data_IF_069773750350
#
_entry.id   IF_069773750350
#
_cell.length_a   1.000
_cell.length_b   1.000
_cell.length_c   1.000
_cell.angle_alpha   90.00
_cell.angle_beta   90.00
_cell.angle_gamma   90.00
#
_symmetry.space_group_name_H-M   'P 1'
#
loop_
_entity.id
_entity.type
_entity.pdbx_description
1 polymer ?
#
# COMPACT_ATOMS: atom_id res chain seq x y z
N UNK A 1 -19.68 -7.71 4.96
CA UNK A 1 -18.56 -8.37 5.13
C UNK A 1 -17.66 -7.27 5.39
N UNK A 2 -16.81 -7.17 6.54
CA UNK A 2 -15.30 -6.35 7.01
C UNK A 2 -14.68 -6.86 7.00
N UNK A 3 -13.11 -6.46 6.23
CA UNK A 3 -11.73 -6.92 6.14
C UNK A 3 -10.84 -6.02 6.76
N UNK A 4 -10.06 -6.06 7.53
CA UNK A 4 -8.65 -5.62 7.73
C UNK A 4 -7.78 -6.57 6.95
N UNK A 5 -7.08 -5.91 5.79
CA UNK A 5 -5.78 -6.47 4.80
C UNK A 5 -4.88 -5.71 5.11
N UNK A 6 -3.71 -6.14 4.43
CA UNK A 6 -2.30 -5.51 4.40
C UNK A 6 -2.07 -6.30 2.88
N UNK A 7 -1.04 -6.07 2.05
CA UNK A 7 -0.27 -6.58 1.34
C UNK A 7 -0.77 -7.90 0.22
N UNK A 8 -0.02 -8.69 -0.09
CA UNK A 8 -0.05 -9.84 -0.77
C UNK A 8 -0.96 -10.82 -0.40
N UNK A 9 -0.74 -11.13 0.83
CA UNK A 9 -2.04 -12.29 1.07
C UNK A 9 -3.02 -11.76 1.52
N UNK A 10 -3.87 -10.33 2.70
CA UNK A 10 -4.57 -9.84 2.51
C UNK A 10 -5.68 -10.02 0.81
N UNK A 11 -4.58 -9.49 -0.02
CA UNK A 11 -5.33 -9.54 -1.36
C UNK A 11 -5.72 -10.59 -1.79
N UNK A 12 -4.76 -11.62 -2.02
CA UNK A 12 -5.46 -12.72 -2.84
C UNK A 12 -6.72 -13.51 -1.68
N UNK A 13 -6.70 -13.07 -0.52
CA UNK A 13 -7.94 -13.60 0.71
C UNK A 13 -9.14 -13.13 -0.24
N UNK A 14 -9.22 -11.51 -0.14
CA UNK A 14 -10.33 -10.85 -0.37
C UNK A 14 -10.69 -11.38 -1.88
N UNK A 15 -9.82 -11.24 -2.67
CA UNK A 15 -9.82 -11.69 -4.11
C UNK A 15 -10.59 -13.26 -4.43
N UNK A 16 -10.41 -14.09 -3.16
CA UNK A 16 -10.71 -15.70 -3.10
C UNK A 16 -12.17 -15.36 -2.04
N UNK A 17 -12.46 -14.71 -1.60
CA UNK A 17 -13.61 -14.23 -0.81
C UNK A 17 -14.37 -13.59 -1.85
N UNK A 18 -14.43 -12.94 -2.53
CA UNK A 18 -15.02 -12.52 -3.46
C UNK A 18 -15.53 -13.27 -4.98
N UNK A 19 -14.36 -14.12 -4.91
CA UNK A 19 -14.85 -15.09 -5.98
C UNK A 19 -16.13 -15.94 -4.90
N UNK A 20 -15.94 -16.51 -3.92
CA UNK A 20 -16.75 -17.16 -3.14
C UNK A 20 -17.83 -16.55 -3.05
N UNK A 21 -18.17 -15.46 -2.98
CA UNK A 21 -19.35 -14.64 -2.49
C UNK A 21 -20.26 -14.95 -4.46
N UNK A 22 -19.69 -14.50 -5.48
CA UNK A 22 -19.99 -13.92 -6.51
C UNK A 22 -20.65 -15.40 -7.05
N UNK A 23 -19.70 -16.65 -6.49
CA UNK A 23 -20.53 -17.76 -6.90
C UNK A 23 -21.41 -18.74 -6.11
N UNK A 24 -21.50 -18.25 -4.90
CA UNK A 24 -22.46 -19.02 -3.99
C UNK A 24 -23.78 -18.22 -4.11
N UNK A 25 -25.14 -19.19 -4.30
CA UNK A 25 -26.68 -18.48 -3.93
C UNK A 25 -26.63 -17.73 -3.36
N UNK A 26 -27.75 -16.80 -3.41
CA UNK A 26 -28.16 -15.54 -2.47
C UNK A 26 -27.33 -14.78 -1.68
N UNK A 27 -25.10 -15.24 -2.20
CA UNK A 27 -24.37 -14.29 -1.54
C UNK A 27 -23.74 -13.13 -3.04
N UNK A 28 -23.90 -13.42 -4.14
CA UNK A 28 -23.51 -12.39 -4.74
C UNK A 28 -23.89 -10.92 -4.88
N UNK A 29 -24.81 -10.31 -4.14
CA UNK A 29 -25.13 -8.98 -3.46
C UNK A 29 -24.68 -8.22 -2.42
N UNK A 30 -23.50 -9.01 -1.84
CA UNK A 30 -22.40 -8.80 -1.03
C UNK A 30 -22.22 -8.19 -0.94
N UNK A 31 -21.60 -7.29 0.11
CA UNK A 31 -20.49 -5.68 -0.54
C UNK A 31 -19.55 -6.91 0.72
N UNK A 32 -18.43 -5.80 -0.01
CA UNK A 32 -16.91 -5.91 0.97
C UNK A 32 -16.51 -5.03 1.27
N UNK A 33 -16.28 -4.07 2.39
CA UNK A 33 -15.73 -3.47 3.01
C UNK A 33 -13.75 -3.65 3.23
N UNK A 34 -12.97 -3.62 2.84
CA UNK A 34 -11.25 -3.35 2.60
C UNK A 34 -10.99 -2.59 3.70
N UNK A 35 -10.12 -2.45 4.82
CA UNK A 35 -9.60 -1.13 5.50
C UNK A 35 -8.25 -2.20 5.44
N UNK A 36 -7.64 -1.19 4.76
CA UNK A 36 -5.95 -1.38 4.19
C UNK A 36 -5.01 -0.54 5.21
N UNK A 37 -4.16 -1.75 5.54
CA UNK A 37 -3.33 -0.56 6.13
C UNK A 37 -2.23 0.49 5.22
N UNK A 38 -2.04 1.47 6.21
CA UNK A 38 -1.13 2.67 5.60
C UNK A 38 -0.16 2.71 6.02
N UNK A 39 0.07 1.81 7.31
CA UNK A 39 1.34 2.07 8.17
C UNK A 39 3.15 1.92 7.30
N UNK A 40 3.04 1.34 6.74
CA UNK A 40 3.63 0.94 5.04
C UNK A 40 4.00 2.14 4.27
N UNK A 41 3.20 2.74 4.12
CA UNK A 41 3.18 3.73 3.08
C UNK A 41 4.64 4.52 3.20
N UNK A 42 5.22 5.06 2.37
CA UNK A 42 6.16 5.40 2.28
C UNK A 42 6.58 6.91 0.98
N UNK A 43 7.43 7.78 1.31
CA UNK A 43 7.89 8.76 0.03
C UNK A 43 9.14 8.32 -0.57
N UNK A 44 8.94 8.01 -1.88
CA UNK A 44 10.04 7.87 -2.61
C UNK A 44 9.92 8.73 -3.65
N UNK A 45 11.30 9.31 -4.14
CA UNK A 45 11.51 10.66 -5.56
C UNK A 45 10.38 11.65 -5.05
N UNK A 46 10.23 11.82 -3.56
CA UNK A 46 8.68 13.22 -3.55
C UNK A 46 7.70 12.27 -3.95
N UNK A 47 7.23 10.97 -4.48
CA UNK A 47 6.18 10.42 -4.30
C UNK A 47 5.47 9.74 -3.37
N UNK A 48 4.61 10.41 -2.89
CA UNK A 48 3.47 8.68 -1.98
C UNK A 48 3.54 7.33 -2.08
N UNK A 49 4.15 6.77 -1.58
CA UNK A 49 3.54 5.12 -2.28
C UNK A 49 2.81 4.75 -1.23
N UNK A 50 1.79 3.56 -1.82
CA UNK A 50 1.45 3.17 -0.18
C UNK A 50 1.07 1.39 -1.35
N UNK A 51 2.38 0.66 -0.22
CA UNK A 51 2.28 -0.51 -1.39
C UNK A 51 1.10 -1.47 -0.85
N UNK A 52 0.45 -1.39 0.09
CA UNK A 52 -0.56 -2.49 0.40
C UNK A 52 -1.81 -1.98 -0.18
N UNK A 53 -2.16 -0.77 -0.07
CA UNK A 53 -3.05 -0.03 -0.90
C UNK A 53 -3.56 -0.34 -1.75
N UNK A 54 -1.77 -0.05 -3.18
CA UNK A 54 -1.57 -0.40 -3.85
C UNK A 54 -1.76 -2.06 -4.92
N UNK A 55 -1.19 -3.04 -3.55
CA UNK A 55 -1.93 -4.38 -3.95
C UNK A 55 -3.04 -4.63 -3.73
N UNK A 56 -3.72 -4.37 -3.26
CA UNK A 56 -5.16 -4.35 -3.17
C UNK A 56 -5.58 -3.73 -4.30
N UNK A 57 -5.56 -2.42 -4.87
CA UNK A 57 -5.95 -2.10 -5.95
C UNK A 57 -6.04 -2.91 -7.52
N UNK A 58 -4.82 -3.52 -7.12
CA UNK A 58 -3.83 -3.89 -8.57
C UNK A 58 -4.57 -5.39 -8.41
N UNK A 59 -4.41 -5.81 -7.29
CA UNK A 59 -5.29 -7.94 -7.15
C UNK A 59 -6.55 -7.45 -7.63
N UNK A 60 -7.43 -6.62 -6.50
CA UNK A 60 -9.27 -6.85 -6.54
C UNK A 60 -9.45 -6.39 -7.64
N UNK A 61 -8.53 -4.93 -8.66
CA UNK A 61 -8.81 -4.55 -9.98
C UNK A 61 -8.23 -5.60 -11.36
N UNK A 62 -7.98 -6.87 -10.89
CA UNK A 62 -7.10 -8.15 -11.87
C UNK A 62 -6.08 -7.34 -12.91
N UNK A 63 -5.25 -5.61 -11.81
CA UNK A 63 -4.23 -5.83 -12.76
C UNK A 63 -3.20 -5.62 -12.45
N UNK A 64 -2.95 -6.85 -11.17
CA UNK A 64 -1.60 -7.14 -10.68
C UNK A 64 -0.94 -8.16 -11.32
N UNK A 65 0.77 -7.90 -11.02
CA UNK A 65 1.64 -9.12 -11.52
C UNK A 65 1.11 -10.27 -10.86
N UNK A 66 0.36 -11.22 -11.37
CA UNK A 66 0.37 -12.20 -10.74
C UNK A 66 1.86 -13.73 -10.49
N UNK A 67 2.95 -13.30 -10.96
CA UNK A 67 3.82 -13.92 -11.00
C UNK A 67 4.97 -13.68 -9.10
N UNK A 68 4.67 -12.82 -9.25
CA UNK A 68 5.19 -11.86 -7.93
C UNK A 68 4.15 -11.71 -6.49
N UNK A 69 2.42 -11.43 -7.11
CA UNK A 69 1.62 -11.27 -5.97
C UNK A 69 1.44 -9.70 -6.17
N UNK A 70 2.42 -8.41 -6.39
CA UNK A 70 2.33 -7.16 -6.01
C UNK A 70 2.79 -6.67 -7.33
N UNK A 71 3.06 -5.12 -7.55
CA UNK A 71 2.83 -4.31 -8.94
C UNK A 71 2.08 -4.68 -9.75
N UNK A 72 2.09 -4.11 -10.66
CA UNK A 72 1.00 -3.97 -11.82
C UNK A 72 1.77 -5.02 -13.12
N UNK A 73 0.80 -5.97 -13.55
CA UNK A 73 1.00 -6.26 -14.66
C UNK A 73 1.29 -5.85 -16.10
N UNK A 74 1.74 -6.09 -17.12
CA UNK A 74 2.78 -5.78 -18.03
C UNK A 74 3.72 -4.40 -18.16
N UNK A 75 4.58 -4.03 -16.96
CA UNK A 75 5.42 -2.79 -16.34
C UNK A 75 6.40 -2.88 -17.59
N UNK A 76 7.00 -1.79 -17.56
CA UNK A 76 8.40 -1.82 -17.89
C UNK A 76 8.88 -0.74 -16.78
N UNK A 77 10.73 -0.48 -16.84
CA UNK A 77 11.08 0.22 -15.84
C UNK A 77 12.09 1.41 -16.39
N UNK A 78 11.69 1.83 -17.35
CA UNK A 78 12.44 2.84 -18.02
C UNK A 78 12.12 3.99 -17.20
N UNK A 79 11.24 4.53 -16.64
CA UNK A 79 11.33 5.58 -15.81
C UNK A 79 12.40 5.42 -14.78
N UNK A 80 12.46 4.31 -14.23
CA UNK A 80 13.40 3.89 -13.03
C UNK A 80 15.06 3.86 -13.30
N UNK A 81 14.78 3.42 -14.79
CA UNK A 81 16.61 3.78 -15.18
C UNK A 81 17.22 5.17 -15.52
N UNK A 82 16.11 5.75 -16.42
CA UNK A 82 16.57 7.35 -15.83
C UNK A 82 16.48 8.45 -14.77
N UNK A 83 15.88 7.56 -14.05
CA UNK A 83 16.13 7.87 -12.52
C UNK A 83 17.33 7.75 -11.75
N UNK A 84 17.77 6.45 -12.17
CA UNK A 84 19.54 5.31 -11.49
C UNK A 84 20.34 6.74 -12.55
N UNK A 85 19.83 6.63 -14.06
CA UNK A 85 21.39 7.49 -14.66
C UNK A 85 20.90 9.09 -13.75
N UNK A 86 20.37 9.43 -14.04
CA UNK A 86 20.54 11.25 -12.60
C UNK A 86 20.76 10.63 -11.26
N UNK A 87 21.55 9.81 -11.09
CA UNK A 87 21.66 9.32 -9.67
C UNK A 87 20.74 9.87 -8.24
N UNK A 88 19.49 9.58 -8.60
CA UNK A 88 17.98 9.63 -7.76
C UNK A 88 18.47 8.49 -7.08
N UNK A 89 18.04 8.33 -5.74
CA UNK A 89 17.81 7.91 -4.51
C UNK A 89 16.58 8.14 -4.15
N UNK A 90 16.07 6.66 -3.52
CA UNK A 90 16.77 4.89 -3.23
C UNK A 90 16.44 4.63 -4.76
N UNK A 91 17.52 3.41 -4.84
CA UNK A 91 17.37 2.55 -6.03
C UNK A 91 16.94 0.92 -5.43
N UNK A 92 17.17 1.21 -4.71
CA UNK A 92 16.38 -0.49 -4.10
C UNK A 92 15.19 -0.46 -4.10
N UNK A 93 14.28 0.65 -4.19
CA UNK A 93 12.73 0.24 -4.75
C UNK A 93 12.48 0.20 -5.99
N UNK A 94 12.15 -0.66 -6.34
CA UNK A 94 11.51 -1.07 -7.86
C UNK A 94 10.31 -0.55 -8.50
N UNK A 95 9.98 0.49 -8.75
CA UNK A 95 8.76 0.72 -9.34
C UNK A 95 8.37 0.85 -10.63
N UNK A 96 7.32 0.59 -11.32
CA UNK A 96 7.00 -0.03 -13.05
C UNK A 96 6.87 1.16 -13.33
N UNK A 97 6.66 1.62 -14.80
CA UNK A 97 6.33 3.05 -15.38
C UNK A 97 4.93 3.33 -14.80
N UNK A 98 3.72 2.13 -15.18
CA UNK A 98 2.29 2.23 -14.70
C UNK A 98 2.60 2.91 -13.36
N UNK A 99 3.02 2.09 -12.49
CA UNK A 99 3.27 2.48 -10.96
C UNK A 99 3.23 4.09 -11.21
N UNK A 100 3.90 4.49 -11.50
CA UNK A 100 4.85 5.90 -11.34
C UNK A 100 3.83 6.67 -11.44
N UNK A 101 2.70 5.87 -12.56
CA UNK A 101 1.29 7.10 -12.80
C UNK A 101 0.08 6.97 -11.69
N UNK A 102 0.17 6.09 -10.75
CA UNK A 102 -0.49 6.00 -9.42
C UNK A 102 0.08 6.65 -8.76
N UNK A 103 1.55 6.90 -8.44
CA UNK A 103 1.96 7.61 -7.38
C UNK A 103 1.97 9.04 -7.39
N UNK A 104 2.23 9.64 -9.03
CA UNK A 104 2.04 10.75 -9.28
C UNK A 104 1.15 11.53 -9.09
N UNK A 105 -0.23 10.99 -9.49
CA UNK A 105 -1.53 11.38 -9.37
C UNK A 105 -2.11 11.25 -7.49
N UNK A 106 -1.69 10.00 -7.03
CA UNK A 106 -1.80 9.88 -5.53
C UNK A 106 -0.91 11.47 -4.70
N UNK A 107 0.12 11.30 -5.27
CA UNK A 107 0.78 12.83 -4.34
C UNK A 107 -0.02 13.86 -4.58
N UNK A 108 -0.24 14.50 -6.16
CA UNK A 108 -0.25 15.37 -6.70
C UNK A 108 -2.07 15.45 -5.83
N UNK A 109 -2.58 14.71 -5.64
CA UNK A 109 -4.36 15.01 -4.87
C UNK A 109 -3.81 15.31 -3.67
N UNK A 110 -2.99 14.76 -2.46
CA UNK A 110 -2.41 15.12 -1.03
C UNK A 110 -1.53 16.49 -1.30
N UNK A 111 -1.13 16.97 -2.26
CA UNK A 111 -0.51 18.11 -2.18
C UNK A 111 -1.33 18.77 -1.99
N UNK A 112 -2.43 18.83 -3.03
CA UNK A 112 -4.15 19.51 -3.19
C UNK A 112 -4.77 19.29 -1.71
N UNK A 113 -4.25 18.78 -0.76
CA UNK A 113 -5.26 18.88 0.68
C UNK A 113 -6.07 18.07 0.42
N UNK A 114 -6.13 16.94 -0.52
CA UNK A 114 -7.20 15.46 -0.70
C UNK A 114 -6.97 14.78 0.34
N UNK A 115 -7.70 14.04 0.99
CA UNK A 115 -7.26 13.12 1.97
C UNK A 115 -7.05 11.76 1.58
N UNK A 116 -6.58 10.99 2.27
CA UNK A 116 -6.18 9.52 1.61
C UNK A 116 -7.12 8.93 1.10
N UNK A 117 -8.23 8.84 1.76
CA UNK A 117 -9.76 8.42 1.70
C UNK A 117 -10.44 9.02 0.45
N UNK A 118 -10.60 9.91 0.22
CA UNK A 118 -11.06 10.23 -1.03
C UNK A 118 -9.95 9.87 -2.19
N UNK A 119 -8.88 9.93 -2.13
CA UNK A 119 -7.64 9.78 -3.15
C UNK A 119 -7.63 8.09 -3.34
N UNK A 120 -7.80 7.03 -2.10
CA UNK A 120 -8.05 6.04 -2.45
C UNK A 120 -9.42 5.60 -3.02
N UNK A 121 -10.45 6.16 -2.74
CA UNK A 121 -11.61 5.84 -3.39
C UNK A 121 -11.50 6.34 -5.00
N UNK A 122 -10.90 7.43 -5.40
CA UNK A 122 -10.71 8.20 -7.07
C UNK A 122 -10.57 6.79 -7.63
N UNK A 123 -9.04 6.24 -6.83
CA UNK A 123 -8.11 5.02 -7.17
C UNK A 123 -8.87 3.70 -7.40
N UNK A 124 -9.47 3.40 -6.42
CA UNK A 124 -10.34 2.57 -6.15
C UNK A 124 -11.83 2.66 -7.81
N UNK A 125 -12.15 3.93 -7.85
CA UNK A 125 -12.96 3.63 -8.86
C UNK A 125 -12.72 3.76 -10.60
N UNK A 126 -11.15 3.76 -10.73
CA UNK A 126 -10.13 3.53 -11.93
C UNK A 126 -10.49 2.03 -12.04
N UNK A 127 -10.32 1.63 -10.82
CA UNK A 127 -10.07 -0.39 -10.99
C UNK A 127 -11.42 -0.86 -10.41
N UNK A 128 -12.05 0.16 -11.00
CA UNK A 128 -13.70 -1.04 -11.15
C UNK A 128 -14.22 -1.70 -10.04
N UNK A 129 -13.38 -1.13 -8.75
CA UNK A 129 -13.96 -1.75 -7.19
C UNK A 129 -15.23 -1.61 -6.70
N UNK A 130 -15.76 -0.19 -7.03
CA UNK A 130 -17.35 -0.51 -6.59
C UNK A 130 -18.45 -1.40 -7.52
N UNK A 131 -17.86 -1.07 -8.62
CA UNK A 131 -18.77 -2.54 -9.48
C UNK A 131 -19.03 -3.81 -9.10
N UNK A 132 -17.63 -4.20 -8.64
CA UNK A 132 -16.89 -5.14 -7.91
C UNK A 132 -17.76 -5.52 -6.47
N UNK A 133 -18.55 -4.47 -5.58
CA UNK A 133 -19.07 -4.33 -4.45
C UNK A 133 -17.70 -4.43 -3.68
N UNK A 134 -16.94 -3.57 -3.75
CA UNK A 134 -15.74 -3.26 -2.80
C UNK A 134 -15.41 -2.25 -2.93
N UNK A 135 -15.80 -2.04 -1.08
CA UNK A 135 -15.58 -0.36 -1.14
C UNK A 135 -13.90 -0.51 -0.16
N UNK A 136 -12.44 0.14 -0.53
CA UNK A 136 -11.40 0.20 -0.32
C UNK A 136 -11.47 1.12 0.25
N UNK A 137 -10.60 1.21 2.07
CA UNK A 137 -10.83 2.24 2.85
C UNK A 137 -9.27 2.48 3.65
N UNK A 138 -8.45 3.21 3.35
CA UNK A 138 -7.42 3.36 4.27
C UNK A 138 -7.83 3.64 5.75
N UNK A 139 -6.92 2.48 6.63
CA UNK A 139 -7.10 2.89 7.97
C UNK A 139 -7.02 4.59 8.96
N UNK A 140 -6.41 4.99 7.84
CA UNK A 140 -6.44 6.85 8.47
C UNK A 140 -5.89 7.78 7.51
N UNK A 141 -6.29 8.90 7.34
CA UNK A 141 -5.96 9.47 6.70
C UNK A 141 -4.86 10.55 7.17
N UNK A 142 -4.22 10.29 8.72
CA UNK A 142 -3.11 10.72 8.96
C UNK A 142 -2.25 9.95 8.39
N UNK A 143 -0.91 10.46 7.91
CA UNK A 143 0.23 9.73 7.65
C UNK A 143 1.18 8.63 9.15
N UNK A 144 1.29 7.87 8.90
CA UNK A 144 1.13 6.49 9.75
C UNK A 144 2.83 5.93 9.06
N UNK A 145 3.67 5.86 9.47
CA UNK A 145 4.97 4.89 8.98
C UNK A 145 5.68 4.46 9.97
N UNK A 146 5.37 2.92 9.88
CA UNK A 146 6.84 1.56 10.60
C UNK A 146 7.74 1.84 9.90
N UNK A 147 9.00 2.16 11.52
CA UNK A 147 10.26 1.86 11.40
C UNK A 147 10.99 1.01 12.09
N UNK A 148 12.21 0.42 11.97
CA UNK A 148 12.48 -0.93 12.56
C UNK A 148 13.60 -0.01 13.26
N UNK A 149 14.02 -0.48 14.33
CA UNK A 149 15.10 0.11 15.04
C UNK A 149 16.01 -1.03 15.26
N UNK A 150 16.99 -0.56 14.87
CA UNK A 150 18.13 -2.28 14.79
C UNK A 150 19.63 -0.85 15.60
N UNK A 151 20.37 -2.02 15.52
CA UNK A 151 22.04 -1.89 16.07
C UNK A 151 22.45 -1.08 14.83
N UNK A 152 23.48 0.03 15.42
CA UNK A 152 24.48 0.62 14.37
C UNK A 152 25.07 0.99 14.96
N UNK A 153 26.61 -0.01 14.66
CA UNK A 153 27.85 0.20 15.09
C UNK A 153 28.14 -1.28 15.80
N UNK A 154 29.21 -1.17 16.45
CA UNK A 154 29.53 -1.81 17.71
C UNK A 154 29.43 -1.13 19.30
N UNK A 155 29.44 -0.15 18.98
CA UNK A 155 28.95 1.03 20.54
C UNK A 155 27.39 1.23 21.18
N UNK A 156 26.79 0.20 20.35
CA UNK A 156 25.78 0.05 20.77
C UNK A 156 24.55 1.15 20.48
N UNK A 157 24.85 2.02 19.69
CA UNK A 157 23.80 2.90 19.23
C UNK A 157 22.75 1.96 18.22
N UNK A 158 21.73 3.11 18.12
CA UNK A 158 20.25 2.56 17.25
C UNK A 158 20.08 3.48 16.46
N UNK A 159 19.26 2.84 15.35
CA UNK A 159 19.11 3.52 14.06
C UNK A 159 17.63 3.05 14.11
N UNK A 160 16.79 4.25 13.29
CA UNK A 160 15.42 3.52 12.95
C UNK A 160 15.74 3.57 11.46
N UNK A 161 15.16 2.57 10.68
CA UNK A 161 15.15 2.65 9.47
C UNK A 161 13.14 1.94 9.00
N UNK A 162 13.11 2.72 7.97
CA UNK A 162 11.89 2.44 7.62
C UNK A 162 11.57 0.65 7.39
N UNK A 163 10.55 1.00 7.50
CA UNK A 163 10.06 -0.86 7.10
C UNK A 163 10.03 -1.41 5.87
N UNK A 164 10.18 -0.75 5.05
CA UNK A 164 10.18 -1.22 3.68
C UNK A 164 11.60 -1.18 3.29
N UNK A 165 12.45 -0.16 3.37
CA UNK A 165 14.21 0.15 3.37
C UNK A 165 14.42 -1.20 3.98
N UNK A 166 14.47 -1.78 5.71
CA UNK A 166 14.58 -3.09 6.52
C UNK A 166 13.74 -4.66 5.79
N UNK A 167 12.95 -4.65 5.02
CA UNK A 167 11.78 -5.47 4.01
C UNK A 167 12.65 -5.71 3.00
N UNK A 168 13.05 -4.64 1.88
CA UNK A 168 13.15 -4.98 0.72
C UNK A 168 14.43 -4.56 0.43
N UNK A 169 15.14 -3.68 1.13
CA UNK A 169 17.06 -3.50 0.39
C UNK A 169 17.54 -4.65 1.75
N UNK A 170 17.34 -4.72 2.64
CA UNK A 170 18.35 -5.57 3.87
C UNK A 170 17.55 -6.92 3.73
N UNK A 171 16.31 -6.99 3.21
CA UNK A 171 15.52 -8.60 3.05
C UNK A 171 15.32 -9.10 4.86
N UNK A 172 14.98 -8.20 5.66
CA UNK A 172 15.27 -8.53 6.96
C UNK A 172 16.05 -9.51 7.72
N UNK A 173 17.42 -9.01 7.37
CA UNK A 173 18.40 -9.96 7.63
C UNK A 173 19.00 -9.31 8.94
N UNK A 174 18.85 -7.63 9.32
CA UNK A 174 19.41 -7.24 10.37
C UNK A 174 18.62 -7.18 11.32
N UNK A 175 18.93 -8.05 12.20
CA UNK A 175 18.05 -7.95 13.76
C UNK A 175 17.22 -7.01 14.18
N UNK A 176 15.87 -7.08 14.38
CA UNK A 176 15.17 -5.89 15.24
C UNK A 176 14.96 -6.03 16.24
N UNK A 177 15.52 -4.90 17.28
CA UNK A 177 15.29 -4.19 18.24
C UNK A 177 14.14 -3.90 18.95
N UNK A 178 13.66 -3.41 17.87
CA UNK A 178 11.74 -3.01 18.05
C UNK A 178 11.40 -2.01 17.14
N UNK A 179 9.85 -1.96 17.03
CA UNK A 179 9.21 -1.71 15.81
C UNK A 179 8.90 -0.66 16.36
N UNK A 180 8.54 0.91 16.37
CA UNK A 180 7.93 2.09 16.21
C UNK A 180 7.22 2.04 14.60
N UNK A 181 6.15 2.70 14.99
CA UNK A 181 5.26 3.57 14.20
C UNK A 181 5.21 5.23 14.65
N UNK A 182 5.43 5.84 13.52
CA UNK A 182 5.65 7.49 13.65
C UNK A 182 4.28 7.69 13.13
N UNK A 183 3.54 8.87 14.17
CA UNK A 183 2.62 9.11 13.80
C UNK A 183 0.91 8.52 14.29
N UNK A 184 1.67 7.27 14.92
CA UNK A 184 0.53 6.81 15.33
C UNK A 184 -0.60 7.53 16.85
N UNK A 185 0.11 8.50 17.46
CA UNK A 185 -0.28 9.33 18.41
C UNK A 185 -1.60 10.07 18.00
N UNK A 186 -1.03 10.57 16.57
CA UNK A 186 -2.23 11.74 15.78
C UNK A 186 -3.15 10.78 14.93
N UNK A 187 -3.04 9.51 15.01
CA UNK A 187 -4.02 8.50 13.64
C UNK A 187 -5.38 8.55 14.61
N UNK A 188 -6.06 8.75 13.27
CA UNK A 188 -7.78 8.07 13.28
C UNK A 188 -8.26 7.84 12.32
N UNK A 189 -9.21 6.60 12.92
CA UNK A 189 -9.91 6.18 11.81
C UNK A 189 -9.88 7.16 10.57
N UNK A 190 -9.63 6.89 9.37
CA UNK A 190 -10.75 7.68 7.94
C UNK A 190 -12.07 7.35 8.36
N UNK A 191 -12.50 8.30 7.49
CA UNK A 191 -14.21 8.33 7.32
C UNK A 191 -14.46 6.87 6.35
N UNK A 192 -15.63 6.39 7.23
CA UNK A 192 -16.19 5.00 6.79
C UNK A 192 -15.61 4.25 7.58
N UNK A 193 -14.30 4.37 7.86
CA UNK A 193 -13.53 3.12 8.61
C UNK A 193 -14.48 2.20 10.12
N UNK A 194 -14.87 3.32 11.02
CA UNK A 194 -15.56 2.83 11.74
C UNK A 194 -17.21 2.40 11.44
N UNK A 195 -17.73 2.77 10.43
CA UNK A 195 -18.98 2.67 9.97
C UNK A 195 -19.13 1.46 9.24
N UNK A 196 -18.27 0.68 9.49
CA UNK A 196 -17.66 -0.48 8.32
C UNK A 196 -17.59 -1.86 9.34
N UNK A 197 -17.19 -1.30 10.59
CA UNK A 197 -17.04 -2.46 11.48
C UNK A 197 -18.02 -2.88 12.30
#
# INVERSE_FOLDING_TARGET
ITALAGGVGGARFIRGLRHHLDTTPGLADSTVSVIANTGDDITLFGLRVSPDVDTLLYTLGNGVHEGQGWGRADESHRVQGELAAYGALPQWFALGDLDFGTHIVRSQWLGQGVPLSEVTARLAARWGLPERRITLLPMSDVPVETHVVVADGEDGAERAIHFQEWWVRHQASIPAQRFVVAGLDRATAAPGVLDAI
#
